data_IF_424707526055
#
_entry.id   IF_424707526055
#
_cell.length_a   1.000
_cell.length_b   1.000
_cell.length_c   1.000
_cell.angle_alpha   90.00
_cell.angle_beta   90.00
_cell.angle_gamma   90.00
#
_symmetry.space_group_name_H-M   'P 1'
#
loop_
_entity.id
_entity.type
_entity.pdbx_description
1 polymer ?
#
# COMPACT_ATOMS: atom_id res chain seq x y z
N UNK A 1 -9.21 -8.26 -11.22
CA UNK A 1 -8.30 -8.09 -9.65
C UNK A 1 -9.33 -8.40 -8.17
N UNK A 2 -10.42 -7.73 -8.26
CA UNK A 2 -11.32 -8.22 -6.59
C UNK A 2 -11.44 -9.73 -6.57
N UNK A 3 -12.00 -10.11 -8.01
CA UNK A 3 -12.55 -11.64 -7.58
C UNK A 3 -11.02 -12.80 -6.92
N UNK A 4 -9.63 -12.32 -8.29
CA UNK A 4 -8.31 -12.98 -7.41
C UNK A 4 -8.26 -12.33 -6.48
N UNK A 5 -8.13 -11.49 -5.95
CA UNK A 5 -8.07 -11.40 -4.42
C UNK A 5 -8.84 -11.85 -3.39
N UNK A 6 -9.75 -12.23 -3.78
CA UNK A 6 -10.88 -13.11 -2.53
C UNK A 6 -10.75 -14.58 -2.82
N UNK A 7 -10.40 -15.13 -4.29
CA UNK A 7 -9.80 -16.36 -4.33
C UNK A 7 -8.72 -16.60 -3.62
N UNK A 8 -7.51 -15.71 -3.47
CA UNK A 8 -6.62 -15.64 -2.90
C UNK A 8 -6.36 -15.37 -1.20
N UNK A 9 -8.18 -14.89 -0.48
CA UNK A 9 -7.90 -15.13 0.84
C UNK A 9 -8.46 -16.18 1.29
N UNK A 10 -9.33 -16.79 0.13
CA UNK A 10 -9.91 -17.87 0.59
C UNK A 10 -9.25 -19.09 0.92
N UNK A 11 -8.12 -19.29 -0.06
CA UNK A 11 -7.09 -20.43 -0.34
C UNK A 11 -6.57 -19.99 1.14
N UNK A 12 -5.65 -19.17 1.83
CA UNK A 12 -5.62 -18.32 2.67
C UNK A 12 -6.10 -18.78 3.93
N UNK A 13 -7.56 -18.43 3.76
CA UNK A 13 -8.73 -19.06 5.05
C UNK A 13 -8.13 -20.15 5.44
N UNK A 14 -8.40 -21.35 4.52
CA UNK A 14 -8.09 -22.72 4.44
C UNK A 14 -6.58 -23.10 4.87
N UNK A 15 -5.60 -22.47 4.48
CA UNK A 15 -4.48 -22.53 4.81
C UNK A 15 -4.46 -22.64 6.19
N UNK A 16 -4.86 -21.64 6.90
CA UNK A 16 -5.03 -21.12 8.36
C UNK A 16 -5.62 -22.28 9.13
N UNK A 17 -6.61 -22.13 8.68
CA UNK A 17 -7.99 -23.31 9.46
C UNK A 17 -7.17 -24.98 9.45
N UNK A 18 -6.64 -25.25 8.71
CA UNK A 18 -5.44 -26.71 8.88
C UNK A 18 -4.41 -26.73 9.32
N UNK A 19 -4.20 -25.20 10.42
CA UNK A 19 -3.35 -25.31 11.40
C UNK A 19 -1.86 -25.17 10.66
N UNK A 20 -1.93 -24.90 9.15
CA UNK A 20 -0.38 -24.39 8.58
C UNK A 20 -0.16 -23.35 9.15
N UNK A 21 0.99 -22.85 9.08
CA UNK A 21 1.87 -21.50 9.52
C UNK A 21 3.17 -21.38 9.01
N UNK A 22 3.44 -22.28 8.93
CA UNK A 22 4.75 -22.71 7.31
C UNK A 22 4.24 -21.56 6.43
N UNK A 23 5.74 -20.22 6.54
CA UNK A 23 5.24 -19.38 5.66
C UNK A 23 4.90 -17.60 5.83
N UNK A 24 3.70 -18.05 7.01
CA UNK A 24 2.94 -16.59 7.41
C UNK A 24 3.62 -16.13 7.68
N UNK A 25 4.73 -15.96 8.74
CA UNK A 25 5.32 -15.02 9.11
C UNK A 25 7.02 -14.79 8.04
N UNK A 26 7.21 -15.70 6.88
CA UNK A 26 8.83 -15.42 6.07
C UNK A 26 8.59 -14.27 5.57
N UNK A 27 9.81 -13.73 6.04
CA UNK A 27 9.65 -12.48 5.09
C UNK A 27 10.60 -12.34 3.84
N UNK A 28 9.77 -11.94 2.85
CA UNK A 28 10.31 -11.70 1.40
C UNK A 28 11.50 -11.38 1.28
N UNK A 29 12.65 -11.87 0.77
CA UNK A 29 14.01 -11.69 0.68
C UNK A 29 14.61 -10.77 2.09
N UNK A 30 14.20 -11.27 3.57
CA UNK A 30 14.08 -10.77 4.79
C UNK A 30 13.69 -9.13 4.87
N UNK A 31 12.67 -9.23 4.10
CA UNK A 31 12.16 -7.64 3.87
C UNK A 31 10.81 -7.82 4.57
N UNK A 32 9.61 -7.60 3.80
CA UNK A 32 8.64 -7.56 4.36
C UNK A 32 7.30 -8.82 4.86
N UNK A 33 6.55 -8.95 5.77
CA UNK A 33 5.83 -10.41 6.25
C UNK A 33 5.03 -10.50 5.37
N UNK A 34 4.19 -11.72 4.75
CA UNK A 34 2.93 -11.94 3.97
C UNK A 34 1.72 -10.38 4.28
N UNK A 35 2.02 -10.21 5.79
CA UNK A 35 0.71 -8.92 6.11
C UNK A 35 1.13 -8.26 5.73
N UNK A 36 2.27 -7.62 5.65
CA UNK A 36 2.83 -6.37 5.35
C UNK A 36 2.52 -5.99 4.16
N UNK A 37 3.54 -7.46 2.91
CA UNK A 37 3.16 -7.17 1.83
C UNK A 37 1.82 -7.21 0.86
N UNK A 38 1.07 -7.41 1.57
CA UNK A 38 -0.82 -7.30 1.57
C UNK A 38 -1.23 -5.89 1.90
N UNK A 39 -1.16 -5.48 3.06
CA UNK A 39 -1.12 -3.99 3.20
C UNK A 39 -0.31 -3.34 2.38
N UNK A 40 1.08 -3.32 1.53
CA UNK A 40 1.63 -2.67 0.74
C UNK A 40 0.80 -2.67 -0.61
N UNK A 41 0.00 -3.42 -0.58
CA UNK A 41 -0.50 -4.07 -2.19
C UNK A 41 -1.63 -3.27 -2.17
N UNK A 42 -2.58 -2.79 -0.80
CA UNK A 42 -4.01 -2.37 -0.71
C UNK A 42 -4.66 -4.00 -0.89
N UNK A 43 -4.50 -5.25 -0.04
CA UNK A 43 -5.46 -6.04 -0.49
C UNK A 43 -6.16 -6.62 1.05
N UNK A 44 -7.33 -5.94 1.11
CA UNK A 44 -8.18 -6.20 2.56
C UNK A 44 -8.78 -7.43 2.55
N UNK A 45 -9.20 -7.81 1.35
CA UNK A 45 -9.57 -9.80 1.81
C UNK A 45 -7.92 -10.56 2.07
N UNK A 46 -7.31 -10.02 1.47
CA UNK A 46 -5.89 -10.85 1.39
C UNK A 46 -5.56 -10.51 3.51
N UNK A 47 -5.33 -9.62 3.34
CA UNK A 47 -5.06 -8.63 5.05
C UNK A 47 -6.34 -9.26 5.88
N UNK A 48 -7.49 -9.71 5.26
CA UNK A 48 -8.45 -10.10 6.64
C UNK A 48 -8.54 -11.83 6.80
N UNK A 49 -8.16 -12.15 5.80
CA UNK A 49 -7.47 -13.74 5.57
C UNK A 49 -6.28 -13.89 6.75
N UNK A 50 -5.32 -13.27 6.30
CA UNK A 50 -3.77 -13.60 6.76
C UNK A 50 -4.15 -13.35 8.65
N UNK A 51 -5.11 -12.34 9.30
CA UNK A 51 -5.71 -12.10 10.60
C UNK A 51 -6.45 -12.81 11.12
N UNK A 52 -6.88 -13.87 10.40
CA UNK A 52 -7.31 -15.32 11.00
C UNK A 52 -6.52 -15.96 12.15
N UNK A 53 -5.01 -15.92 11.70
CA UNK A 53 -4.18 -16.66 12.09
C UNK A 53 -3.77 -15.98 13.61
N UNK A 54 -3.99 -16.47 14.76
CA UNK A 54 -3.14 -15.77 16.26
C UNK A 54 -1.95 -15.85 16.29
N UNK A 55 -1.10 -16.30 15.27
CA UNK A 55 -0.16 -16.44 14.53
C UNK A 55 0.72 -14.94 14.51
N UNK A 56 -0.32 -14.23 13.14
CA UNK A 56 -0.18 -13.33 12.56
C UNK A 56 -0.37 -12.24 12.92
N UNK A 57 -1.83 -12.32 14.11
CA UNK A 57 -2.05 -11.18 15.08
C UNK A 57 -0.77 -10.74 15.94
N UNK A 58 -0.17 -12.01 16.57
CA UNK A 58 0.61 -11.93 17.44
C UNK A 58 1.82 -10.97 16.87
N UNK A 59 2.23 -10.97 15.64
CA UNK A 59 2.78 -10.16 14.81
C UNK A 59 2.49 -8.95 14.26
N UNK A 60 1.38 -8.48 14.66
CA UNK A 60 0.65 -7.12 13.62
C UNK A 60 1.09 -6.09 13.48
N UNK A 61 2.55 -5.41 14.41
CA UNK A 61 3.02 -4.45 14.55
C UNK A 61 4.77 -4.84 14.13
N UNK A 62 4.83 -6.21 13.39
CA UNK A 62 6.43 -6.43 13.37
C UNK A 62 7.11 -5.69 12.14
N UNK A 63 7.91 -4.64 12.42
CA UNK A 63 8.05 -3.62 11.45
C UNK A 63 8.97 -4.55 10.46
N UNK A 64 9.87 -3.86 9.80
CA UNK A 64 10.98 -4.40 8.29
C UNK A 64 11.83 -3.69 8.60
N UNK A 65 13.41 -3.17 7.99
CA UNK A 65 14.25 -3.13 7.98
C UNK A 65 14.46 -2.00 7.97
N UNK A 66 12.90 -1.26 7.70
CA UNK A 66 12.94 0.57 7.21
C UNK A 66 12.06 1.09 8.29
N UNK A 67 11.95 -0.27 9.44
CA UNK A 67 10.90 0.22 10.34
C UNK A 67 9.36 0.20 9.71
N UNK A 68 8.77 -0.72 8.68
CA UNK A 68 7.60 -0.39 8.02
C UNK A 68 6.74 -1.59 8.96
N UNK A 69 5.57 -0.79 9.53
CA UNK A 69 4.45 -1.89 10.02
C UNK A 69 3.76 -2.46 8.83
N UNK A 70 2.96 -3.18 8.76
CA UNK A 70 1.45 -3.63 8.28
C UNK A 70 0.60 -2.33 7.81
N UNK A 71 0.30 -1.35 9.10
CA UNK A 71 0.10 -0.21 9.27
C UNK A 71 0.30 1.04 8.05
N UNK A 72 1.76 0.61 8.71
CA UNK A 72 2.62 2.50 7.68
C UNK A 72 2.31 1.64 6.42
N UNK A 73 2.92 0.48 5.89
CA UNK A 73 2.77 -0.36 4.68
C UNK A 73 1.13 0.56 3.76
N UNK A 74 0.00 0.25 4.59
CA UNK A 74 -0.91 0.44 4.30
C UNK A 74 -1.43 1.85 3.94
N UNK A 75 -0.88 2.73 4.82
CA UNK A 75 -0.84 4.03 5.25
C UNK A 75 -0.34 4.45 3.58
N UNK A 76 0.57 4.49 3.12
CA UNK A 76 1.58 4.52 1.81
C UNK A 76 0.64 4.72 0.76
N UNK A 77 -0.33 3.60 0.58
CA UNK A 77 -0.98 3.67 -0.23
C UNK A 77 0.10 3.28 -1.88
N UNK A 78 1.33 2.67 -1.97
CA UNK A 78 1.98 3.00 -2.87
C UNK A 78 1.65 2.64 -4.31
N UNK A 79 0.60 2.00 -4.38
CA UNK A 79 0.00 1.92 -5.90
C UNK A 79 -0.53 3.03 -6.37
N UNK A 80 -1.07 4.02 -6.05
CA UNK A 80 -1.92 5.22 -5.82
C UNK A 80 -0.98 6.05 -5.63
N UNK A 81 0.35 6.53 -5.03
CA UNK A 81 1.00 7.02 -4.17
C UNK A 81 2.89 7.32 -4.82
N UNK A 82 3.03 6.31 -5.45
CA UNK A 82 4.73 5.71 -5.74
C UNK A 82 5.58 6.72 -6.63
N UNK A 83 4.59 7.20 -7.31
CA UNK A 83 5.16 8.59 -8.44
C UNK A 83 5.26 9.59 -7.63
N UNK A 84 4.48 10.24 -6.51
CA UNK A 84 4.69 11.10 -6.23
C UNK A 84 5.96 10.89 -5.26
N UNK A 85 6.50 10.03 -4.56
CA UNK A 85 7.67 9.04 -3.68
C UNK A 85 8.76 9.43 -4.80
N UNK A 86 8.77 8.79 -6.05
CA UNK A 86 9.47 9.12 -7.16
C UNK A 86 8.93 9.35 -8.71
N UNK A 87 9.01 10.40 -8.74
CA UNK A 87 8.85 11.00 -10.23
C UNK A 87 9.24 10.16 -11.40
N UNK A 88 10.27 9.77 -11.36
CA UNK A 88 10.99 8.78 -12.18
C UNK A 88 10.56 7.70 -12.61
N UNK A 89 9.78 7.29 -11.67
CA UNK A 89 8.48 5.84 -12.47
C UNK A 89 8.04 6.32 -13.46
N UNK A 90 7.30 7.80 -14.17
CA UNK A 90 7.01 7.81 -15.02
C UNK A 90 7.59 8.05 -16.26
N UNK A 91 9.20 7.86 -16.66
CA UNK A 91 9.76 7.43 -17.74
C UNK A 91 10.30 6.10 -17.79
N UNK A 92 9.75 5.39 -16.90
CA UNK A 92 9.97 3.62 -17.04
C UNK A 92 8.92 3.15 -17.53
N UNK A 93 9.02 2.85 -18.42
CA UNK A 93 7.37 1.78 -19.07
C UNK A 93 6.78 0.55 -18.19
N UNK A 94 8.22 -0.34 -17.80
CA UNK A 94 8.01 -1.21 -17.15
C UNK A 94 7.56 -1.42 -15.61
N UNK A 95 8.14 -0.04 -15.28
CA UNK A 95 7.22 0.21 -14.09
C UNK A 95 5.96 0.78 -13.77
N UNK A 96 5.83 1.87 -15.08
CA UNK A 96 4.33 3.24 -15.00
C UNK A 96 3.23 1.87 -15.61
N UNK A 97 3.22 1.10 -16.84
CA UNK A 97 2.18 0.83 -17.50
C UNK A 97 1.11 -0.26 -16.72
N UNK A 98 2.54 -1.22 -15.71
CA UNK A 98 2.09 -2.23 -14.55
C UNK A 98 1.05 -1.36 -13.27
N UNK A 99 1.61 -0.24 -13.16
CA UNK A 99 0.71 0.56 -11.83
C UNK A 99 -0.54 1.39 -12.35
N UNK A 100 -0.27 1.84 -13.58
CA UNK A 100 -1.69 2.35 -14.36
C UNK A 100 -2.66 1.27 -14.50
N UNK A 101 -2.42 -0.09 -15.37
CA UNK A 101 -3.84 -0.64 -15.41
C UNK A 101 -4.10 -1.42 -14.02
N UNK A 102 -3.61 -1.59 -13.26
CA UNK A 102 -3.93 -1.72 -11.61
C UNK A 102 -4.97 -0.55 -11.45
N UNK A 103 -4.89 0.47 -11.79
CA UNK A 103 -5.49 1.41 -11.17
C UNK A 103 -7.15 1.05 -10.69
N UNK A 104 -7.64 0.57 -11.61
CA UNK A 104 -9.19 0.42 -11.61
C UNK A 104 -10.09 -0.31 -10.34
N UNK A 105 -8.82 -1.03 -10.28
CA UNK A 105 -8.83 -1.85 -8.56
C UNK A 105 -9.12 -0.81 -7.53
N UNK A 106 -8.20 0.35 -7.87
CA UNK A 106 -7.91 1.17 -6.25
C UNK A 106 -8.53 2.50 -6.52
N UNK A 107 -10.02 2.42 -7.79
CA UNK A 107 -10.38 3.69 -7.92
C UNK A 107 -12.01 3.34 -8.15
N UNK A 108 -12.02 1.89 -8.63
CA UNK A 108 -13.47 1.57 -8.86
C UNK A 108 -14.52 0.94 -7.62
N UNK A 109 -13.63 0.84 -6.58
CA UNK A 109 -14.77 0.13 -5.33
C UNK A 109 -15.33 1.45 -4.10
N UNK A 110 -15.95 0.73 -4.17
CA UNK A 110 -17.20 1.61 -3.49
C UNK A 110 -16.93 2.13 -2.20
N UNK A 111 -15.94 1.14 -1.47
CA UNK A 111 -14.67 1.25 -0.46
C UNK A 111 -13.42 1.66 -0.98
N UNK A 112 -12.35 2.53 -0.75
CA UNK A 112 -11.09 2.37 -1.65
C UNK A 112 -10.30 1.28 -1.23
N UNK A 113 -9.57 0.52 -1.30
CA UNK A 113 -9.19 -0.87 -0.94
C UNK A 113 -8.11 -0.58 0.32
N UNK A 114 -7.11 0.39 -0.45
CA UNK A 114 -6.09 0.65 1.09
C UNK A 114 -6.61 1.47 2.02
N UNK A 115 -7.75 2.29 2.10
CA UNK A 115 -8.69 2.82 3.25
C UNK A 115 -8.98 1.54 4.20
N UNK A 116 -9.59 0.59 3.47
CA UNK A 116 -10.41 -0.54 3.82
C UNK A 116 -8.95 -1.86 4.77
N UNK A 117 -7.86 -2.04 3.63
CA UNK A 117 -6.63 -2.65 4.38
C UNK A 117 -6.50 -2.00 5.79
N UNK A 118 -6.54 -0.42 5.68
CA UNK A 118 -5.98 -0.11 7.12
C UNK A 118 -6.85 -0.17 7.72
N UNK A 119 -8.43 -0.04 7.75
CA UNK A 119 -9.63 -0.09 8.89
C UNK A 119 -9.41 -1.45 9.29
N UNK A 120 -9.28 -2.50 8.41
CA UNK A 120 -9.10 -3.82 8.60
C UNK A 120 -8.23 -4.25 9.72
N UNK A 121 -6.71 -3.24 9.65
CA UNK A 121 -5.45 -3.66 10.51
C UNK A 121 -5.68 -3.31 11.71
N UNK A 122 -6.03 -2.12 11.60
CA UNK A 122 -6.95 -1.14 13.20
C UNK A 122 -7.95 -2.00 14.08
N UNK A 123 -8.51 -2.99 13.27
CA UNK A 123 -9.66 -3.23 14.17
C UNK A 123 -9.28 -4.48 14.40
N UNK A 124 -8.09 -4.96 14.08
CA UNK A 124 -7.11 -5.91 14.36
C UNK A 124 -6.40 -5.89 15.33
N UNK A 125 -6.38 -4.70 15.98
CA UNK A 125 -5.14 -4.37 17.14
C UNK A 125 -4.13 -3.85 16.44
N UNK A 126 -3.75 -3.37 15.38
CA UNK A 126 -2.68 -2.60 14.80
C UNK A 126 -2.62 -1.17 14.79
N UNK A 127 -1.16 -0.81 15.76
CA UNK A 127 -1.01 0.78 16.21
C UNK A 127 -1.18 1.32 14.91
N UNK A 128 -2.09 2.07 15.16
CA UNK A 128 -1.70 3.44 14.37
C UNK A 128 -0.54 4.59 14.41
N UNK A 129 0.31 4.29 13.65
CA UNK A 129 2.05 5.27 13.75
C UNK A 129 1.96 6.48 13.07
N UNK A 130 1.11 7.13 12.67
CA UNK A 130 0.56 8.43 11.99
C UNK A 130 2.58 9.55 12.03
N UNK A 131 2.63 9.35 13.28
CA UNK A 131 4.26 10.32 13.37
C UNK A 131 4.98 9.39 12.45
N UNK A 132 5.31 8.23 12.90
CA UNK A 132 6.57 7.56 12.07
C UNK A 132 6.71 7.53 10.77
N UNK A 133 5.37 7.25 10.63
CA UNK A 133 4.77 6.83 9.11
C UNK A 133 5.18 8.18 8.06
N UNK A 134 4.98 9.40 8.49
CA UNK A 134 5.14 10.27 8.35
C UNK A 134 7.24 10.47 8.15
N UNK A 135 7.46 10.63 9.25
CA UNK A 135 8.84 10.36 9.20
C UNK A 135 9.43 9.34 8.24
N UNK A 136 8.97 8.01 7.79
CA UNK A 136 9.59 6.88 7.07
C UNK A 136 9.05 7.69 6.05
N UNK A 137 7.91 8.48 5.83
CA UNK A 137 7.69 8.28 4.19
C UNK A 137 9.02 10.21 3.69
N UNK A 138 9.11 11.00 4.65
CA UNK A 138 10.01 12.00 4.29
C UNK A 138 11.36 11.66 4.39
N UNK A 139 12.20 10.63 5.18
CA UNK A 139 12.94 10.08 5.16
C UNK A 139 13.46 9.29 3.84
N UNK A 140 12.57 8.49 3.13
CA UNK A 140 12.84 7.65 1.88
C UNK A 140 12.60 7.80 0.35
N UNK A 141 11.68 9.41 0.63
CA UNK A 141 11.15 9.73 -0.36
C UNK A 141 11.98 10.51 -1.03
N UNK A 142 13.19 11.33 -0.81
CA UNK A 142 14.24 12.02 -1.69
C UNK A 142 13.98 12.79 -2.52
N UNK A 143 13.20 12.00 -3.76
CA UNK A 143 12.79 12.76 -4.66
C UNK A 143 11.39 13.73 -5.20
N UNK A 144 10.81 13.41 -4.21
CA UNK A 144 9.91 14.70 -3.85
C UNK A 144 9.81 15.98 -3.81
N UNK A 145 9.22 16.64 -4.43
CA UNK A 145 9.17 17.99 -4.21
C UNK A 145 9.14 18.62 -2.71
N UNK A 146 9.81 19.70 -3.31
CA UNK A 146 9.38 20.34 -1.27
C UNK A 146 7.98 20.67 -1.55
N UNK A 147 7.40 21.15 -2.10
CA UNK A 147 5.99 21.45 -1.51
C UNK A 147 4.81 19.55 -1.41
N UNK A 148 5.61 18.90 -1.79
CA UNK A 148 4.83 17.66 -1.52
C UNK A 148 4.97 16.94 -0.14
N UNK A 149 6.47 17.46 0.35
CA UNK A 149 7.09 17.18 1.20
C UNK A 149 6.65 17.46 2.46
N UNK A 150 6.37 19.52 2.29
CA UNK A 150 5.65 20.15 3.16
C UNK A 150 3.86 19.65 3.16
N UNK A 151 3.36 19.41 2.45
CA UNK A 151 2.33 18.52 2.47
C UNK A 151 1.79 17.83 3.39
N UNK A 152 3.02 16.74 3.16
CA UNK A 152 3.23 15.72 4.33
C UNK A 152 3.21 15.83 5.42
N UNK A 153 4.60 16.65 5.65
CA UNK A 153 5.16 17.25 6.98
C UNK A 153 3.45 17.62 7.78
N UNK A 154 2.63 18.23 7.33
CA UNK A 154 1.82 18.92 7.96
C UNK A 154 0.18 18.34 8.01
N UNK A 155 0.05 17.32 7.23
CA UNK A 155 -0.88 16.37 7.17
C UNK A 155 -1.19 15.13 8.11
N UNK A 156 -2.61 15.64 8.78
CA UNK A 156 -3.35 14.81 9.38
C UNK A 156 -3.91 13.37 9.13
N UNK A 157 -4.06 13.12 7.80
CA UNK A 157 -4.43 11.55 7.32
C UNK A 157 -3.11 11.65 6.05
N UNK A 158 -2.27 11.27 6.50
CA UNK A 158 -0.98 11.04 5.77
C UNK A 158 -1.71 9.90 4.70
N UNK A 159 -2.65 8.81 4.65
CA UNK A 159 -2.67 8.36 3.42
C UNK A 159 -3.72 8.69 2.48
N UNK A 160 -4.70 9.47 2.76
CA UNK A 160 -5.78 10.80 2.63
C UNK A 160 -4.75 11.36 1.73
N UNK A 161 -3.53 12.46 2.16
CA UNK A 161 -2.81 13.27 1.27
C UNK A 161 -2.07 12.67 0.29
N UNK A 162 -1.42 11.63 0.88
CA UNK A 162 -0.55 10.97 -0.40
C UNK A 162 -1.19 10.20 -1.55
N UNK A 163 -2.72 9.67 -1.41
CA UNK A 163 -3.17 9.49 -2.54
C UNK A 163 -4.06 10.29 -3.21
N UNK A 164 -4.76 11.44 -3.15
CA UNK A 164 -4.14 13.01 -3.90
C UNK A 164 -3.52 13.71 -4.61
N UNK A 165 -2.05 13.91 -3.57
CA UNK A 165 -0.87 13.80 -3.98
C UNK A 165 -0.77 13.05 -5.76
N UNK A 166 -0.85 11.79 -5.35
CA UNK A 166 -1.00 10.74 -5.85
C UNK A 166 -1.79 11.01 -7.77
N UNK A 167 -3.02 11.72 -7.03
CA UNK A 167 -3.60 11.23 -8.10
C UNK A 167 -3.77 12.53 -8.61
N UNK A 168 -3.27 13.81 -8.29
CA UNK A 168 -2.86 14.90 -8.79
C UNK A 168 -1.18 14.70 -10.01
N UNK A 169 -0.26 14.06 -9.79
CA UNK A 169 0.41 14.10 -10.60
C UNK A 169 0.11 12.98 -11.61
N UNK A 170 -0.50 11.46 -11.31
CA UNK A 170 -0.90 10.85 -12.38
C UNK A 170 -2.04 11.85 -13.69
N UNK A 171 -2.57 12.24 -12.99
CA UNK A 171 -3.79 13.44 -14.15
C UNK A 171 -2.55 14.41 -15.15
N UNK A 172 -1.66 14.82 -14.26
CA UNK A 172 -1.15 16.02 -14.82
C UNK A 172 0.12 15.00 -15.90
N UNK A 173 0.43 13.89 -15.71
CA UNK A 173 1.23 13.17 -16.59
C UNK A 173 0.55 12.29 -17.76
N UNK A 174 -0.63 11.83 -17.55
CA UNK A 174 -1.97 11.44 -18.35
C UNK A 174 -2.20 12.73 -19.64
N UNK A 175 -3.09 13.81 -19.03
CA UNK A 175 -2.73 14.55 -19.58
C UNK A 175 -1.48 15.02 -20.36
N UNK A 176 -0.36 15.41 -20.30
CA UNK A 176 1.19 15.26 -21.07
C UNK A 176 0.97 13.98 -21.91
N UNK A 177 0.94 13.19 -21.77
CA UNK A 177 0.81 11.74 -22.39
C UNK A 177 0.06 12.01 -23.94
N UNK A 178 -1.63 12.29 -23.61
CA UNK A 178 -2.29 12.50 -24.49
C UNK A 178 -2.02 13.96 -25.68
N UNK A 179 -1.53 14.90 -24.47
CA UNK A 179 -1.74 16.16 -25.94
C UNK A 179 -0.10 15.46 -26.66
N UNK A 180 0.69 14.56 -26.09
CA UNK A 180 1.85 14.12 -27.41
C UNK A 180 1.15 13.23 -28.56
N UNK A 181 0.25 12.77 -28.06
CA UNK A 181 -0.31 11.65 -28.56
C UNK A 181 -1.04 12.28 -30.12
N UNK A 182 -1.50 13.17 -29.69
CA UNK A 182 -2.68 13.78 -30.95
C UNK A 182 -1.43 14.93 -31.59
N UNK A 183 0.11 14.88 -31.56
CA UNK A 183 0.58 16.07 -32.17
C UNK A 183 1.98 14.70 -33.20
#
# INVERSE_FOLDING_TARGET
>A
MVAAEEKAAEEIRQYVAKGSTGGLLEKEYGKQSPLAAAAYMGYPNVVAALLTSDLVRAHINDADSMGMTPWISASFSMRQSLWTCNPAVFGNPYKFVPMVVTQRYYMSNTVAPYRKTREVLEAAGAAPENMRAKEIWLTNCKDASDDTRAKVQVSNDLQKTLQELGAVALTVQLTKLQTKAVK
#
